data_IF_302338127630
#
_entry.id   IF_302338127630
#
_cell.length_a   1.000
_cell.length_b   1.000
_cell.length_c   1.000
_cell.angle_alpha   90.00
_cell.angle_beta   90.00
_cell.angle_gamma   90.00
#
_symmetry.space_group_name_H-M   'P 1'
#
loop_
_entity.id
_entity.type
_entity.pdbx_description
1 polymer ?
#
# COMPACT_ATOMS: atom_id res chain seq x y z
N UNK A 1 34.26 6.76 6.99
CA UNK A 1 34.03 7.04 8.40
C UNK A 1 33.06 8.42 8.22
N UNK A 2 32.62 8.56 7.58
CA UNK A 2 31.26 9.54 7.33
C UNK A 2 29.83 8.74 7.12
N UNK A 3 29.60 7.61 6.31
CA UNK A 3 28.63 6.86 5.97
C UNK A 3 27.93 6.32 7.39
N UNK A 4 29.03 5.56 8.53
CA UNK A 4 28.92 4.95 9.24
C UNK A 4 28.22 5.94 10.34
N UNK A 5 27.80 7.10 10.60
CA UNK A 5 27.87 8.53 11.17
C UNK A 5 26.60 8.52 10.46
N UNK A 6 25.91 8.58 9.26
CA UNK A 6 24.88 9.00 8.57
C UNK A 6 23.55 7.90 9.06
N UNK A 7 24.24 6.72 9.04
CA UNK A 7 23.59 5.91 9.24
C UNK A 7 23.15 5.73 10.25
N UNK A 8 24.09 5.82 11.98
CA UNK A 8 23.45 5.99 13.16
C UNK A 8 22.71 6.75 13.75
N UNK A 9 22.81 8.29 12.79
CA UNK A 9 21.92 9.38 13.16
C UNK A 9 20.49 9.28 12.77
N UNK A 10 20.22 8.71 11.44
CA UNK A 10 19.11 7.99 10.63
C UNK A 10 18.33 6.88 11.65
N UNK A 11 19.04 6.18 12.33
CA UNK A 11 18.61 5.34 13.33
C UNK A 11 18.21 5.87 14.88
N UNK A 12 18.82 7.08 15.13
CA UNK A 12 18.45 7.52 16.13
C UNK A 12 17.07 8.28 15.72
N UNK A 13 16.93 9.02 14.53
CA UNK A 13 15.79 9.26 14.09
C UNK A 13 14.25 8.59 14.55
N UNK A 14 14.68 7.27 13.55
CA UNK A 14 13.68 6.28 13.54
C UNK A 14 13.20 5.87 14.97
N UNK A 15 13.94 5.49 16.12
CA UNK A 15 13.55 5.55 17.11
C UNK A 15 12.85 6.33 18.32
N UNK A 16 12.88 7.65 17.62
CA UNK A 16 11.68 8.78 18.25
C UNK A 16 10.25 8.43 17.54
N UNK A 17 10.24 7.99 16.18
CA UNK A 17 9.02 8.03 15.28
C UNK A 17 7.78 6.62 16.23
N UNK A 18 6.72 7.25 16.30
CA UNK A 18 5.34 6.55 16.84
C UNK A 18 5.28 5.56 15.65
N UNK A 19 5.37 4.51 15.84
CA UNK A 19 4.25 2.88 14.99
C UNK A 19 3.51 3.45 14.04
N UNK A 20 2.39 4.36 14.63
CA UNK A 20 1.53 4.74 13.81
C UNK A 20 1.75 5.32 12.63
N UNK A 21 3.15 6.51 12.52
CA UNK A 21 3.39 7.27 11.53
C UNK A 21 4.52 6.27 10.60
N UNK A 22 5.28 5.31 11.11
CA UNK A 22 5.72 4.52 10.38
C UNK A 22 4.69 3.81 9.79
N UNK A 23 3.56 3.33 9.90
CA UNK A 23 3.20 2.30 9.48
C UNK A 23 2.10 2.84 8.47
N UNK A 24 1.39 4.18 8.81
CA UNK A 24 0.87 5.03 7.91
C UNK A 24 1.00 5.67 6.78
N UNK A 25 3.03 6.06 6.95
CA UNK A 25 3.91 6.91 6.07
C UNK A 25 3.89 5.52 4.80
N UNK A 26 4.44 4.28 5.61
CA UNK A 26 4.63 2.63 4.25
C UNK A 26 3.20 2.46 3.85
N UNK A 27 2.32 2.58 4.17
CA UNK A 27 1.01 3.04 3.76
C UNK A 27 0.87 3.25 2.17
N UNK A 28 1.32 4.85 2.94
CA UNK A 28 1.29 5.32 1.17
C UNK A 28 2.16 5.50 0.52
N UNK A 29 3.51 4.86 0.48
CA UNK A 29 3.90 4.75 0.09
C UNK A 29 4.03 3.66 -1.21
N UNK A 30 3.31 2.41 -0.10
CA UNK A 30 2.94 1.48 -0.87
C UNK A 30 1.77 1.89 -1.78
N UNK A 31 0.96 2.41 -1.43
CA UNK A 31 -0.48 3.49 -2.32
C UNK A 31 0.27 3.90 -3.29
N UNK A 32 1.00 4.80 -3.61
CA UNK A 32 1.80 5.57 -4.58
C UNK A 32 2.37 4.72 -5.82
N UNK A 33 3.29 3.67 -4.70
CA UNK A 33 3.63 2.69 -5.88
C UNK A 33 2.43 1.62 -6.66
N UNK A 34 1.86 1.07 -5.82
CA UNK A 34 0.34 0.35 -6.34
C UNK A 34 -0.04 1.30 -7.45
N UNK A 35 -0.27 2.87 -7.51
CA UNK A 35 -0.89 3.75 -8.14
C UNK A 35 -0.31 3.42 -9.43
N UNK A 36 0.99 3.70 -9.48
CA UNK A 36 1.39 4.00 -10.74
C UNK A 36 1.86 2.61 -11.19
N UNK A 37 1.82 1.89 -10.57
CA UNK A 37 2.08 0.04 -11.07
C UNK A 37 0.61 -0.51 -11.93
N UNK A 38 -0.79 0.48 -11.31
CA UNK A 38 -1.87 -0.13 -11.67
C UNK A 38 -2.21 0.92 -13.04
N UNK A 39 -0.60 2.25 -13.90
CA UNK A 39 -0.90 2.82 -14.85
C UNK A 39 -1.59 4.25 -14.59
N UNK A 40 -2.21 4.97 -13.32
CA UNK A 40 -2.61 5.75 -12.70
C UNK A 40 -1.47 6.89 -11.98
N UNK A 41 -0.64 6.59 -13.42
CA UNK A 41 0.32 7.77 -13.07
C UNK A 41 0.47 8.98 -13.92
N UNK A 42 0.94 9.92 -13.77
CA UNK A 42 0.60 11.26 -14.72
C UNK A 42 1.32 11.47 -15.53
N UNK A 43 2.55 10.61 -15.55
CA UNK A 43 3.41 10.94 -16.85
C UNK A 43 3.11 9.42 -17.96
N UNK A 44 1.58 9.04 -17.84
CA UNK A 44 0.92 8.40 -18.88
C UNK A 44 2.14 6.71 -19.27
N UNK A 45 2.91 6.42 -18.40
CA UNK A 45 3.60 6.00 -18.21
C UNK A 45 2.85 4.16 -18.23
N UNK A 46 3.13 3.07 -18.81
CA UNK A 46 2.50 1.78 -18.48
C UNK A 46 2.88 0.80 -17.84
N UNK A 47 1.47 0.98 -16.71
CA UNK A 47 1.70 0.20 -15.41
C UNK A 47 2.01 -1.25 -15.35
N UNK A 48 2.32 -1.92 -14.62
CA UNK A 48 3.12 -3.13 -14.40
C UNK A 48 2.14 -4.14 -13.72
N UNK A 49 0.99 -4.62 -14.10
CA UNK A 49 0.22 -5.14 -13.20
C UNK A 49 0.10 -6.40 -12.12
N UNK A 50 1.71 -7.07 -12.85
CA UNK A 50 2.09 -8.50 -11.70
C UNK A 50 3.44 -7.59 -10.61
N UNK A 51 3.44 -6.56 -10.68
CA UNK A 51 4.17 -5.15 -9.92
C UNK A 51 2.74 -5.00 -8.69
N UNK A 52 2.00 -4.46 -9.18
CA UNK A 52 0.51 -3.80 -8.70
C UNK A 52 -0.43 -5.35 -8.23
N UNK A 53 0.05 -6.28 -8.47
CA UNK A 53 -0.67 -7.14 -7.69
C UNK A 53 0.11 -7.20 -6.23
N UNK A 54 0.98 -7.10 -6.40
CA UNK A 54 2.22 -7.66 -4.94
C UNK A 54 1.84 -6.31 -4.02
N UNK A 55 1.94 -5.41 -4.29
CA UNK A 55 1.69 -4.04 -3.59
C UNK A 55 0.58 -3.77 -3.45
N UNK A 56 -0.40 -3.95 -3.97
CA UNK A 56 -2.15 -4.07 -3.14
C UNK A 56 -2.11 -5.28 -2.32
N UNK A 57 -1.36 -6.43 -2.77
CA UNK A 57 -1.45 -7.59 -1.35
C UNK A 57 -0.94 -7.20 -0.18
N UNK A 58 0.34 -6.52 -0.15
CA UNK A 58 1.03 -6.34 0.68
C UNK A 58 0.56 -5.12 1.40
N UNK A 59 -0.20 -4.11 0.84
CA UNK A 59 -0.59 -2.81 1.60
C UNK A 59 -2.01 -3.80 2.35
N UNK A 60 -2.93 -4.46 1.78
CA UNK A 60 -3.89 -5.03 2.13
C UNK A 60 -3.78 -5.83 3.30
N UNK A 61 -2.45 -6.72 3.33
CA UNK A 61 -2.55 -7.14 4.93
C UNK A 61 -1.21 -6.43 5.59
N UNK A 62 -0.78 -5.32 5.61
CA UNK A 62 -0.46 -3.92 6.41
C UNK A 62 -1.73 -4.16 7.06
N UNK A 63 -2.89 -3.09 6.11
CA UNK A 63 -3.65 -2.46 6.76
C UNK A 63 -5.01 -2.68 7.65
N UNK A 64 -5.15 -4.16 7.39
CA UNK A 64 -5.82 -5.44 8.34
C UNK A 64 -5.45 -5.27 9.26
N UNK A 65 -4.27 -5.89 9.74
CA UNK A 65 -3.22 -6.15 10.49
C UNK A 65 -3.33 -4.80 11.43
N UNK A 66 -2.47 -3.71 10.84
CA UNK A 66 -2.32 -2.64 11.76
C UNK A 66 -3.72 -1.55 12.12
N UNK A 67 -5.10 -2.03 11.45
CA UNK A 67 -6.30 -1.53 11.61
C UNK A 67 -6.86 -1.25 13.32
N UNK A 68 -6.72 -2.03 13.92
CA UNK A 68 -6.94 -1.98 15.42
C UNK A 68 -5.72 -1.22 16.34
N UNK A 69 -4.87 -1.28 16.06
CA UNK A 69 -3.47 -0.43 16.84
C UNK A 69 -3.31 1.15 16.48
N UNK A 70 -4.25 1.33 15.37
CA UNK A 70 -3.73 2.80 14.49
C UNK A 70 -4.94 3.57 14.66
N UNK A 71 -6.16 2.83 15.19
CA UNK A 71 -7.28 3.51 15.16
C UNK A 71 -7.53 4.21 13.80
N UNK A 72 -9.14 4.14 14.27
CA UNK A 72 -10.21 4.76 13.04
C UNK A 72 -9.87 5.79 12.37
N UNK A 73 -9.21 6.76 12.84
CA UNK A 73 -9.37 8.19 12.19
C UNK A 73 -7.66 8.08 10.60
N UNK A 74 -6.99 6.93 11.35
CA UNK A 74 -5.87 6.37 10.52
C UNK A 74 -6.13 5.55 10.01
N UNK A 75 -6.83 4.21 10.33
CA UNK A 75 -7.10 3.24 9.79
C UNK A 75 -7.98 3.60 8.30
N UNK A 76 -9.12 4.34 8.70
CA UNK A 76 -10.38 4.76 7.57
C UNK A 76 -9.93 5.05 6.28
N UNK A 77 -9.22 6.09 5.99
CA UNK A 77 -8.47 6.77 4.65
C UNK A 77 -7.56 5.55 3.90
N UNK A 78 -6.91 5.07 4.84
CA UNK A 78 -5.84 3.86 3.80
C UNK A 78 -7.05 2.46 3.64
N UNK A 79 -7.73 2.07 4.24
CA UNK A 79 -8.83 1.12 3.48
C UNK A 79 -9.48 1.76 2.40
N UNK A 80 -10.43 3.07 2.49
CA UNK A 80 -10.94 3.71 1.27
C UNK A 80 -9.58 3.73 0.00
N UNK A 81 -8.64 4.11 -0.01
CA UNK A 81 -7.20 4.11 -0.68
C UNK A 81 -7.30 2.83 -1.25
N UNK A 82 -6.83 1.65 -0.43
CA UNK A 82 -6.71 0.36 -0.68
C UNK A 82 -7.82 -0.01 -1.88
N UNK A 83 -9.23 0.19 -1.40
CA UNK A 83 -10.15 -0.28 -1.85
C UNK A 83 -10.20 0.43 -3.73
N UNK A 84 -9.93 2.09 -3.64
CA UNK A 84 -9.81 2.75 -4.87
C UNK A 84 -8.85 2.03 -5.81
N UNK A 85 -7.72 1.41 -5.46
CA UNK A 85 -6.35 0.14 -5.93
C UNK A 85 -6.81 -0.63 -6.30
N UNK A 86 -7.76 -1.33 -5.21
CA UNK A 86 -8.16 -2.82 -6.15
C UNK A 86 -9.18 -2.67 -6.98
N UNK A 87 -9.82 -1.69 -7.36
CA UNK A 87 -10.97 -1.28 -8.26
C UNK A 87 -10.14 -1.06 -9.70
N UNK A 88 -9.30 0.09 -9.59
CA UNK A 88 -8.39 0.11 -10.08
C UNK A 88 -8.04 -0.97 -11.27
N UNK A 89 -6.52 -1.85 -10.33
CA UNK A 89 -6.32 -3.09 -10.81
C UNK A 89 -7.26 -3.61 -11.80
N UNK A 90 -8.23 -4.08 -11.13
CA UNK A 90 -9.88 -5.18 -11.29
C UNK A 90 -10.20 -4.15 -12.78
N UNK A 91 -9.96 -2.82 -13.28
CA UNK A 91 -10.72 -2.17 -14.21
C UNK A 91 -9.01 -2.57 -15.50
N UNK A 92 -8.15 -2.31 -14.44
CA UNK A 92 -7.13 -2.35 -15.74
C UNK A 92 -6.58 -3.95 -16.30
N UNK A 93 -6.70 -4.90 -15.55
CA UNK A 93 -7.05 -5.91 -15.91
C UNK A 93 -7.74 -6.27 -16.94
N UNK A 94 -6.90 -7.04 -18.18
CA UNK A 94 -7.07 -7.63 -18.70
C UNK A 94 -8.32 -9.05 -18.87
N UNK A 95 -7.31 -9.83 -17.80
CA UNK A 95 -8.14 -11.14 -17.14
C UNK A 95 -8.61 -10.89 -15.86
N UNK A 96 -9.86 -10.97 -15.58
CA UNK A 96 -10.65 -10.51 -14.46
C UNK A 96 -10.46 -11.76 -13.62
N UNK A 97 -9.64 -11.22 -12.43
CA UNK A 97 -9.86 -12.07 -10.95
C UNK A 97 -11.30 -12.60 -10.70
N UNK A 98 -11.83 -13.99 -10.04
CA UNK A 98 -12.44 -14.01 -9.52
C UNK A 98 -12.98 -13.71 -8.24
N UNK A 99 -14.25 -13.21 -7.99
CA UNK A 99 -14.62 -12.49 -6.74
C UNK A 99 -14.00 -13.32 -5.76
N UNK A 100 -13.01 -12.41 -4.56
CA UNK A 100 -12.31 -13.02 -3.64
C UNK A 100 -11.21 -13.35 -4.06
N UNK A 101 -10.42 -13.29 -5.31
CA UNK A 101 -8.95 -14.01 -5.64
C UNK A 101 -8.06 -12.76 -6.30
N UNK A 102 -8.93 -11.39 -6.25
CA UNK A 102 -8.03 -10.11 -6.68
C UNK A 102 -7.11 -9.56 -5.55
N UNK A 103 -6.13 -8.90 -5.89
CA UNK A 103 -4.85 -8.28 -5.37
C UNK A 103 -5.66 -7.45 -3.71
N UNK A 104 -5.16 -8.70 -2.79
CA UNK A 104 -5.79 -8.22 -1.36
C UNK A 104 -6.90 -8.71 -0.78
N UNK A 105 -7.48 -8.89 -1.60
CA UNK A 105 -9.15 -9.80 -1.38
C UNK A 105 -9.28 -10.52 -0.57
N UNK A 106 -8.15 -11.22 -0.30
CA UNK A 106 -8.11 -12.47 0.59
C UNK A 106 -8.25 -12.09 2.21
N UNK A 107 -7.57 -10.75 2.34
CA UNK A 107 -7.90 -9.74 3.34
C UNK A 107 -9.19 -9.06 3.33
N UNK A 108 -9.50 -8.07 2.57
CA UNK A 108 -10.70 -6.83 2.48
C UNK A 108 -11.78 -7.57 2.43
N UNK A 109 -12.25 -9.51 1.38
CA UNK A 109 -12.70 -9.09 0.70
C UNK A 109 -13.28 -8.86 -0.55
N UNK A 110 -14.04 -9.16 -1.23
CA UNK A 110 -14.28 -9.24 -2.82
C UNK A 110 -14.53 -7.36 -2.83
N UNK A 111 -14.32 -6.90 -4.07
CA UNK A 111 -14.32 -5.54 -4.07
C UNK A 111 -15.73 -5.27 -5.88
N UNK A 112 -16.23 -4.41 -5.26
CA UNK A 112 -17.62 -4.28 -6.74
C UNK A 112 -17.32 -2.94 -7.17
#
# INVERSE_FOLDING_TARGET
>A
MAEFKDVADQVRDIAEVPAVEVITTTAVHLMSAAAVQCGLGEDGSKGDLDEARKLITALAGLVTAAAADIGDHHARPLRDGLRSLQLAFREASVIKDAPGTGPGEKFTGPVN
#
